data_IF_298217306395
#
_entry.id   IF_298217306395
#
_cell.length_a   1.000
_cell.length_b   1.000
_cell.length_c   1.000
_cell.angle_alpha   90.00
_cell.angle_beta   90.00
_cell.angle_gamma   90.00
#
_symmetry.space_group_name_H-M   'P 1'
#
loop_
_entity.id
_entity.type
_entity.pdbx_description
1 polymer ?
#
# COMPACT_ATOMS: atom_id res chain seq x y z
N UNK A 1 -11.06 14.02 -25.80
CA UNK A 1 -9.70 14.40 -24.98
C UNK A 1 -9.08 12.90 -24.13
N UNK A 2 -8.91 11.81 -25.00
CA UNK A 2 -8.34 10.79 -23.83
C UNK A 2 -7.22 10.62 -23.70
N UNK A 3 -6.46 11.23 -23.98
CA UNK A 3 -4.55 11.00 -23.38
C UNK A 3 -3.82 11.33 -21.96
N UNK A 4 -4.78 11.09 -20.95
CA UNK A 4 -4.44 10.85 -19.48
C UNK A 4 -4.50 10.00 -19.24
N UNK A 5 -5.16 8.68 -19.47
CA UNK A 5 -5.10 7.23 -18.94
C UNK A 5 -3.78 6.60 -19.48
N UNK A 6 -3.34 6.63 -20.05
CA UNK A 6 -2.05 5.59 -20.98
C UNK A 6 -1.19 5.99 -19.90
N UNK A 7 -0.91 7.10 -19.83
CA UNK A 7 0.60 7.82 -18.99
C UNK A 7 0.39 7.55 -17.72
N UNK A 8 -0.62 7.61 -17.10
CA UNK A 8 -0.92 7.16 -15.51
C UNK A 8 -0.48 5.60 -15.15
N UNK A 9 -1.09 5.27 -16.51
CA UNK A 9 -0.55 3.32 -15.82
C UNK A 9 0.89 3.10 -16.32
N UNK A 10 1.67 3.44 -17.54
CA UNK A 10 2.97 3.55 -17.55
C UNK A 10 3.88 3.92 -16.66
N UNK A 11 3.61 4.95 -16.38
CA UNK A 11 4.14 5.69 -14.99
C UNK A 11 4.05 5.03 -13.42
N UNK A 12 2.83 4.18 -13.45
CA UNK A 12 2.80 3.59 -12.70
C UNK A 12 3.23 2.05 -12.49
N UNK A 13 3.70 1.56 -13.66
CA UNK A 13 4.43 0.60 -14.22
C UNK A 13 5.98 0.81 -13.96
N UNK A 14 6.29 1.93 -14.07
CA UNK A 14 8.28 2.30 -14.22
C UNK A 14 8.34 2.47 -12.36
N UNK A 15 6.96 3.11 -11.38
CA UNK A 15 7.53 3.57 -10.31
C UNK A 15 7.76 1.95 -9.87
N UNK A 16 6.95 0.96 -10.08
CA UNK A 16 6.55 -0.56 -9.24
C UNK A 16 8.01 -0.94 -9.63
N UNK A 17 8.32 -1.09 -11.24
CA UNK A 17 9.37 -1.84 -11.25
C UNK A 17 10.92 -0.93 -10.13
N UNK A 18 10.60 0.09 -9.99
CA UNK A 18 12.17 0.53 -9.95
C UNK A 18 11.72 0.34 -8.03
N UNK A 19 10.75 0.56 -8.26
CA UNK A 19 10.78 0.00 -6.14
C UNK A 19 10.97 -1.36 -5.97
N UNK A 20 10.89 -2.67 -7.08
CA UNK A 20 11.32 -3.96 -6.73
C UNK A 20 12.13 -4.26 -7.08
N UNK A 21 12.57 -3.63 -7.84
CA UNK A 21 14.33 -3.91 -8.35
C UNK A 21 14.88 -4.84 -7.17
N UNK A 22 15.32 -3.98 -6.12
CA UNK A 22 16.56 -4.38 -5.07
C UNK A 22 15.87 -5.99 -4.47
N UNK A 23 14.54 -6.03 -4.95
CA UNK A 23 14.08 -7.35 -4.40
C UNK A 23 14.27 -8.23 -5.48
N UNK A 24 14.42 -8.23 -6.41
CA UNK A 24 14.07 -8.85 -7.78
C UNK A 24 15.88 -9.22 -8.15
N UNK A 25 16.65 -8.39 -7.22
CA UNK A 25 18.31 -8.64 -7.45
C UNK A 25 18.62 -9.57 -6.13
N UNK A 26 17.09 -9.92 -5.76
CA UNK A 26 18.31 -10.92 -4.98
C UNK A 26 17.85 -10.35 -3.18
N UNK A 27 17.50 -8.65 -3.07
CA UNK A 27 17.75 -8.66 -1.35
C UNK A 27 15.71 -9.01 -0.83
N UNK A 28 16.35 -9.53 0.34
CA UNK A 28 15.59 -10.09 1.24
C UNK A 28 14.15 -8.85 1.03
N UNK A 29 12.89 -8.96 1.36
CA UNK A 29 11.91 -7.61 1.59
C UNK A 29 11.91 -7.12 2.65
N UNK A 30 12.75 -7.68 4.16
CA UNK A 30 12.93 -6.65 5.01
C UNK A 30 14.01 -5.65 5.34
N UNK A 31 14.87 -5.55 3.91
CA UNK A 31 15.88 -4.70 4.01
C UNK A 31 15.32 -3.64 2.91
N UNK A 32 14.67 -4.10 1.75
CA UNK A 32 13.97 -3.08 0.73
C UNK A 32 13.23 -2.20 1.61
N UNK A 33 13.88 -0.61 1.25
CA UNK A 33 13.19 0.53 2.21
C UNK A 33 12.52 1.32 0.82
N UNK A 34 11.06 1.31 0.93
CA UNK A 34 10.12 2.16 -0.42
C UNK A 34 10.52 3.33 0.17
N UNK A 35 10.30 4.61 -0.65
CA UNK A 35 9.51 5.62 -0.63
C UNK A 35 8.33 6.10 -0.02
N UNK A 36 7.70 6.91 0.19
CA UNK A 36 6.02 7.33 -0.08
C UNK A 36 5.44 7.28 -1.29
N UNK A 37 6.68 7.72 -1.86
CA UNK A 37 5.64 7.98 -3.38
C UNK A 37 5.78 6.62 -4.82
N UNK A 38 6.35 5.85 -3.96
CA UNK A 38 6.94 4.60 -4.24
C UNK A 38 5.66 3.34 -4.03
N UNK A 39 5.21 3.34 -2.60
CA UNK A 39 4.35 3.25 -2.45
C UNK A 39 2.77 3.44 -2.40
N UNK A 40 2.37 4.87 -2.42
CA UNK A 40 1.46 5.66 -2.82
C UNK A 40 1.56 6.86 -3.91
N UNK A 41 0.96 6.39 -4.74
CA UNK A 41 -0.43 5.99 -5.25
C UNK A 41 -0.27 4.32 -5.65
N UNK A 42 0.85 3.72 -6.11
CA UNK A 42 1.38 2.75 -7.02
C UNK A 42 1.21 1.62 -6.41
N UNK A 43 1.75 0.93 -5.34
CA UNK A 43 1.82 -0.28 -4.56
C UNK A 43 0.25 -0.05 -3.68
N UNK A 44 0.02 0.76 -2.87
CA UNK A 44 -1.67 0.72 -2.20
C UNK A 44 -1.74 1.69 -3.10
N UNK A 45 -3.10 1.29 -3.59
CA UNK A 45 -3.71 2.79 -4.03
C UNK A 45 -4.85 3.59 -3.12
N UNK A 46 -4.12 4.19 -2.45
CA UNK A 46 -4.50 5.55 -2.07
C UNK A 46 -3.32 7.06 -2.29
N UNK A 47 -4.20 8.01 -2.42
CA UNK A 47 -3.08 9.17 -2.20
C UNK A 47 -1.66 9.67 -1.04
N UNK A 48 -0.78 10.23 -1.23
CA UNK A 48 0.14 10.98 -0.84
C UNK A 48 -0.34 10.97 0.54
N UNK A 49 -1.47 11.93 0.36
CA UNK A 49 -2.62 12.51 1.40
C UNK A 49 -2.84 11.49 2.81
N UNK A 50 -3.76 10.31 2.40
CA UNK A 50 -4.03 9.61 2.94
C UNK A 50 -3.18 8.92 3.53
N UNK A 51 -2.04 8.69 2.83
CA UNK A 51 -0.84 7.64 3.52
C UNK A 51 -0.37 8.53 4.74
N UNK A 52 -0.66 9.79 4.35
CA UNK A 52 -0.08 10.31 5.36
C UNK A 52 -0.81 10.89 6.93
N UNK A 53 -2.18 11.26 6.12
CA UNK A 53 -3.03 10.72 7.24
C UNK A 53 -2.97 9.23 7.91
N UNK A 54 -3.22 8.61 7.71
CA UNK A 54 -2.83 7.32 7.77
C UNK A 54 -1.73 6.98 9.34
N UNK A 55 -0.63 7.67 9.05
CA UNK A 55 0.34 7.55 10.07
C UNK A 55 -0.40 8.42 11.24
N UNK A 56 -0.90 9.41 11.04
CA UNK A 56 -1.69 9.86 12.68
C UNK A 56 -2.74 9.19 13.14
N UNK A 57 -3.18 8.42 12.14
CA UNK A 57 -4.86 8.32 12.85
C UNK A 57 -4.35 6.33 13.17
N UNK A 58 -3.35 5.43 12.94
CA UNK A 58 -2.74 4.73 13.01
C UNK A 58 -4.12 3.20 11.54
N UNK A 59 -4.44 4.37 10.98
CA UNK A 59 -5.86 3.28 10.04
C UNK A 59 -5.58 3.87 8.64
N UNK A 60 -5.43 3.16 7.80
CA UNK A 60 -5.49 3.44 6.05
C UNK A 60 -6.61 2.30 6.00
N UNK A 61 -7.93 2.79 4.93
CA UNK A 61 -8.40 2.30 3.78
C UNK A 61 -8.90 1.24 5.10
N UNK A 62 -10.13 1.72 6.52
CA UNK A 62 -10.88 0.51 7.19
C UNK A 62 -10.03 -0.15 8.22
N UNK A 63 -8.56 -0.31 8.60
CA UNK A 63 -8.21 -1.35 9.09
C UNK A 63 -6.37 -0.76 9.42
N UNK A 64 -5.31 -1.18 10.06
CA UNK A 64 -4.52 -0.67 11.21
C UNK A 64 -3.68 -0.50 9.64
N UNK A 65 -3.11 0.76 9.91
CA UNK A 65 -1.90 0.86 8.95
C UNK A 65 -0.60 0.26 8.59
N UNK A 66 0.04 0.10 7.59
CA UNK A 66 1.07 -0.84 7.45
C UNK A 66 2.38 0.24 8.03
N UNK A 67 3.12 -0.64 8.89
CA UNK A 67 4.22 -0.17 9.29
C UNK A 67 5.59 0.66 8.52
N UNK A 68 5.81 1.63 9.29
CA UNK A 68 6.84 2.65 8.67
C UNK A 68 8.27 2.64 9.34
N UNK A 69 9.30 2.80 8.99
CA UNK A 69 10.31 3.26 9.42
C UNK A 69 10.61 4.60 9.17
N UNK A 70 10.89 5.88 10.92
CA UNK A 70 10.86 6.97 10.35
C UNK A 70 12.70 7.21 10.67
N UNK A 71 12.93 7.48 9.12
CA UNK A 71 14.48 7.97 8.86
C UNK A 71 14.51 9.46 9.32
N UNK A 72 14.66 10.25 10.42
CA UNK A 72 14.61 11.63 10.42
C UNK A 72 13.66 11.77 10.08
N UNK A 73 14.06 13.21 8.98
CA UNK A 73 12.59 13.75 8.37
C UNK A 73 12.00 13.03 7.44
N UNK A 74 12.58 11.80 7.08
CA UNK A 74 11.54 10.92 5.95
C UNK A 74 11.20 9.80 6.93
N UNK A 75 10.45 9.27 5.56
CA UNK A 75 9.68 8.06 6.18
C UNK A 75 9.73 6.58 4.98
N UNK A 76 10.12 5.70 5.86
CA UNK A 76 10.00 4.68 4.63
C UNK A 76 8.99 3.19 4.60
N UNK A 77 9.23 2.46 3.99
CA UNK A 77 8.46 1.26 4.06
C UNK A 77 8.90 0.30 3.91
N UNK A 78 9.25 -0.75 5.17
CA UNK A 78 10.22 -1.57 4.12
C UNK A 78 8.61 -2.80 3.58
N UNK A 79 9.54 -2.97 2.11
CA UNK A 79 8.76 -3.89 1.30
C UNK A 79 7.71 -5.19 1.61
N UNK A 80 8.55 -5.95 2.77
CA UNK A 80 7.56 -6.99 3.77
C UNK A 80 6.54 -6.18 4.33
N UNK A 81 6.44 -5.21 5.16
CA UNK A 81 5.38 -4.64 5.87
C UNK A 81 4.54 -4.10 4.63
N UNK A 82 4.37 -3.49 3.72
CA UNK A 82 3.95 -3.19 2.48
C UNK A 82 3.07 -4.35 1.93
N UNK A 83 3.59 -5.86 1.90
CA UNK A 83 3.61 -7.01 1.20
C UNK A 83 2.62 -7.71 2.21
N UNK A 84 2.80 -7.88 3.65
CA UNK A 84 1.97 -8.12 4.60
C UNK A 84 0.56 -7.94 4.35
N UNK A 85 1.00 -6.45 4.79
CA UNK A 85 -0.92 -5.33 4.90
C UNK A 85 -1.43 -5.84 3.56
N UNK A 86 -0.33 -5.78 2.65
CA UNK A 86 -1.50 -6.29 1.09
C UNK A 86 -2.43 -7.22 1.19
N UNK A 87 -1.52 -8.67 1.79
CA UNK A 87 -2.01 -9.96 1.66
C UNK A 87 -3.17 -10.13 2.90
N UNK A 88 -2.96 -9.13 3.69
CA UNK A 88 -4.30 -9.14 5.19
C UNK A 88 -5.26 -8.42 4.88
N UNK A 89 -4.89 -8.53 3.31
CA UNK A 89 -6.35 -7.57 2.70
C UNK A 89 -7.51 -8.75 2.38
N UNK A 90 -8.82 -8.60 3.48
CA UNK A 90 -9.80 -9.83 3.31
C UNK A 90 -10.37 -9.29 1.70
N UNK A 91 -10.09 -10.39 1.02
CA UNK A 91 -10.68 -10.97 -0.11
C UNK A 91 -12.37 -11.25 -0.16
N UNK A 92 -13.29 -10.79 -0.79
CA UNK A 92 -14.24 -10.73 -0.74
C UNK A 92 -14.93 -11.17 -2.37
N UNK A 93 -16.07 -12.16 -2.90
CA UNK A 93 -16.45 -12.26 -4.46
C UNK A 93 -17.42 -11.03 -4.18
N UNK A 94 -17.83 -10.24 -3.24
CA UNK A 94 -19.20 -9.41 -4.01
C UNK A 94 -18.70 -8.65 -2.27
N UNK A 95 -19.82 -7.68 -3.01
CA UNK A 95 -20.43 -6.35 -1.51
C UNK A 95 -21.08 -6.55 -0.57
N UNK A 96 -22.26 -7.93 -1.15
CA UNK A 96 -22.89 -8.70 -0.43
C UNK A 96 -22.52 -9.30 1.00
N UNK A 97 -21.39 -10.33 0.17
CA UNK A 97 -20.65 -10.73 1.23
C UNK A 97 -19.30 -10.19 2.16
N UNK A 98 -18.92 -9.36 1.43
CA UNK A 98 -18.04 -8.05 2.62
C UNK A 98 -18.71 -7.67 3.38
N UNK A 99 -20.44 -7.48 3.12
CA UNK A 99 -21.34 -6.70 4.10
C UNK A 99 -21.49 -7.80 5.53
N UNK A 100 -21.94 -9.05 4.90
CA UNK A 100 -21.91 -10.06 6.08
C UNK A 100 -20.95 -10.43 7.00
N UNK A 101 -19.65 -10.59 6.41
CA UNK A 101 -18.56 -10.12 6.99
C UNK A 101 -18.24 -9.37 8.23
N UNK A 102 -18.36 -8.11 7.46
CA UNK A 102 -18.32 -6.92 8.91
C UNK A 102 -19.47 -6.97 10.01
N UNK A 103 -20.81 -8.11 9.35
CA UNK A 103 -21.48 -7.79 10.62
C UNK A 103 -21.10 -8.53 11.27
N UNK A 104 -20.88 -9.67 10.75
CA UNK A 104 -20.29 -10.87 12.17
C UNK A 104 -19.17 -10.72 12.75
N UNK A 105 -17.97 -9.98 12.23
CA UNK A 105 -17.18 -9.02 13.18
C UNK A 105 -17.14 -8.40 14.11
N UNK A 106 -18.51 -7.69 14.10
CA UNK A 106 -19.35 -6.68 14.67
C UNK A 106 -19.81 -6.55 15.64
N UNK A 107 -19.94 -9.01 16.01
CA UNK A 107 -20.98 -9.24 17.08
C UNK A 107 -19.50 -9.74 18.17
N UNK A 108 -18.95 -8.76 18.99
CA UNK A 108 -18.18 -8.73 19.91
C UNK A 108 -18.30 -7.39 21.04
#
# INVERSE_FOLDING_TARGET
>A
MPQSTKSFTTERGRAIAEALEPYRAGLPAELVELTERQVFPYLIPASLRTGRDSRRTGELLGRQAPCYVKRGRSVRYRLQDVLNWLADGDTYGSTAEALHAVQAKGVA
#
